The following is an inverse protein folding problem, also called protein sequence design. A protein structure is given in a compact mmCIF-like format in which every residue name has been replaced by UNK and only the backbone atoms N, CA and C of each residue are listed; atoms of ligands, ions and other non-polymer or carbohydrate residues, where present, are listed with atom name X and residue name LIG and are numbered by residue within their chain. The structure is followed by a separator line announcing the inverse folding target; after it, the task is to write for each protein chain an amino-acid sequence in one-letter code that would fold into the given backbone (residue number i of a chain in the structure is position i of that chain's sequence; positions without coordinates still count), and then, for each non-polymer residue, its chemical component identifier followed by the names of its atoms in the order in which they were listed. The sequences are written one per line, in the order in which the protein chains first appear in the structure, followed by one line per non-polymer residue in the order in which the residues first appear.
data_IF_683018013101
#
_entry.id   IF_683018013101
#
_cell.length_a   1.000
_cell.length_b   1.000
_cell.length_c   1.000
_cell.angle_alpha   90.00
_cell.angle_beta   90.00
_cell.angle_gamma   90.00
#
_symmetry.space_group_name_H-M   'P 1'
#
loop_
_entity.id
_entity.type
_entity.pdbx_description
1 polymer ?
#
# COMPACT_ATOMS: atom_id res chain seq x y z
N UNK A 1 11.60 -14.28 17.41
CA UNK A 1 11.58 -12.54 18.29
C UNK A 1 11.10 -11.46 17.64
N UNK A 2 10.07 -10.96 17.76
CA UNK A 2 9.49 -9.50 16.81
C UNK A 2 10.71 -8.59 17.34
N UNK A 3 11.30 -7.82 16.16
CA UNK A 3 12.38 -7.10 16.03
C UNK A 3 11.31 -5.82 16.11
N UNK A 4 10.86 -5.46 17.11
CA UNK A 4 10.43 -3.17 17.02
C UNK A 4 11.15 -2.32 17.07
N UNK A 5 10.82 -1.81 15.02
CA UNK A 5 11.79 -0.85 14.84
C UNK A 5 11.00 0.40 15.31
N UNK A 6 11.71 1.27 15.91
CA UNK A 6 11.02 2.85 16.70
C UNK A 6 11.30 3.92 15.65
N UNK A 7 10.13 3.86 15.05
CA UNK A 7 9.91 5.27 14.28
C UNK A 7 10.07 5.16 12.79
N UNK A 8 10.07 4.87 11.93
CA UNK A 8 9.91 4.94 10.14
C UNK A 8 9.31 4.02 9.83
N UNK A 9 8.37 4.26 9.03
CA UNK A 9 7.47 3.29 8.33
C UNK A 9 7.68 1.81 8.61
N UNK A 10 6.81 1.15 9.82
CA UNK A 10 7.15 -0.29 9.43
C UNK A 10 6.47 -0.98 8.86
N UNK A 11 7.08 -1.80 7.70
CA UNK A 11 6.43 -2.20 6.57
C UNK A 11 6.06 -4.32 6.92
N UNK A 12 5.02 -4.08 6.72
CA UNK A 12 4.44 -5.58 6.80
C UNK A 12 4.45 -6.25 5.46
N UNK A 13 5.34 -6.72 4.96
CA UNK A 13 6.11 -7.46 3.55
C UNK A 13 4.56 -9.01 3.45
N UNK A 14 3.58 -8.38 3.21
CA UNK A 14 2.55 -9.91 3.00
C UNK A 14 3.02 -10.40 1.61
N UNK A 15 3.89 -11.39 2.07
CA UNK A 15 4.39 -12.30 0.39
C UNK A 15 3.41 -13.36 0.22
N UNK A 16 2.23 -12.74 -0.69
CA UNK A 16 1.74 -13.62 -1.42
C UNK A 16 2.36 -14.61 -2.51
N UNK A 17 3.44 -15.81 -2.03
CA UNK A 17 4.52 -16.56 -3.53
C UNK A 17 2.97 -17.28 -3.78
N UNK A 18 2.68 -16.96 -5.30
CA UNK A 18 2.04 -17.69 -6.28
C UNK A 18 2.93 -18.78 -6.36
N UNK A 19 2.85 -20.24 -6.64
CA UNK A 19 3.43 -21.36 -6.84
C UNK A 19 3.29 -21.30 -7.97
N UNK A 20 4.14 -20.90 -9.03
CA UNK A 20 4.20 -21.01 -10.67
C UNK A 20 5.08 -22.53 -10.69
N UNK A 21 4.46 -23.02 -11.36
CA UNK A 21 5.12 -24.74 -11.46
C UNK A 21 5.95 -24.59 -12.89
N UNK A 22 7.57 -24.67 -12.51
CA UNK A 22 8.05 -24.77 -14.13
C UNK A 22 7.93 -25.48 -14.80
N UNK A 23 7.15 -24.99 -15.64
CA UNK A 23 7.58 -26.16 -17.49
C UNK A 23 8.50 -25.27 -18.37
N UNK A 24 9.44 -26.37 -18.37
CA UNK A 24 10.57 -26.56 -18.84
C UNK A 24 10.11 -26.37 -20.28
N UNK A 25 10.30 -25.06 -20.88
CA UNK A 25 9.99 -24.71 -22.33
C UNK A 25 11.72 -24.62 -22.91
N UNK A 26 11.66 -25.56 -23.81
CA UNK A 26 13.23 -25.45 -24.71
C UNK A 26 13.27 -24.38 -25.24
N UNK A 27 14.74 -24.19 -25.16
CA UNK A 27 14.94 -23.14 -25.78
C UNK A 27 14.85 -22.60 -27.36
N UNK A 28 14.35 -21.96 -28.07
CA UNK A 28 13.92 -21.62 -29.24
C UNK A 28 14.92 -20.23 -29.59
N UNK A 29 16.04 -20.04 -29.86
CA UNK A 29 16.69 -18.91 -30.22
C UNK A 29 16.07 -18.09 -31.07
N UNK A 30 15.28 -16.99 -30.63
CA UNK A 30 14.97 -16.11 -31.59
C UNK A 30 15.19 -14.75 -30.60
N UNK A 31 16.72 -13.86 -31.02
CA UNK A 31 16.89 -12.88 -31.01
C UNK A 31 16.19 -11.91 -31.43
N UNK A 32 15.31 -11.55 -31.06
CA UNK A 32 14.22 -10.26 -30.93
C UNK A 32 13.40 -9.93 -30.13
N UNK A 33 14.16 -9.00 -29.27
CA UNK A 33 13.07 -8.19 -28.15
C UNK A 33 12.47 -9.00 -27.22
N UNK A 34 13.24 -9.09 -25.49
CA UNK A 34 12.70 -8.93 -24.73
C UNK A 34 12.34 -7.74 -24.44
N UNK A 35 11.13 -7.19 -25.04
CA UNK A 35 10.84 -6.16 -24.31
C UNK A 35 10.10 -5.89 -22.87
N UNK A 36 10.52 -6.56 -22.22
CA UNK A 36 10.61 -6.54 -21.15
C UNK A 36 9.73 -5.16 -20.49
N UNK A 37 8.19 -5.39 -20.14
CA UNK A 37 8.34 -4.20 -19.50
C UNK A 37 8.53 -3.59 -18.35
N UNK A 38 8.85 -2.04 -18.98
CA UNK A 38 9.90 -1.72 -17.39
C UNK A 38 8.96 -1.34 -16.28
N UNK A 39 9.69 -1.73 -14.97
CA UNK A 39 9.15 -1.45 -13.82
C UNK A 39 8.57 -0.14 -14.41
N UNK A 40 6.76 -0.77 -13.34
CA UNK A 40 5.78 0.50 -13.85
C UNK A 40 5.11 0.28 -12.15
N UNK A 41 5.61 1.43 -11.20
CA UNK A 41 5.07 1.07 -9.83
C UNK A 41 4.03 2.10 -9.87
N UNK A 42 2.69 1.67 -9.34
CA UNK A 42 1.32 2.42 -9.22
C UNK A 42 1.03 2.29 -8.03
N UNK A 43 -0.04 3.19 -7.65
CA UNK A 43 -0.66 3.15 -6.32
C UNK A 43 -2.09 2.29 -6.88
N UNK A 44 -2.04 1.11 -6.07
CA UNK A 44 -3.38 0.17 -6.88
C UNK A 44 -4.34 0.13 -5.89
N UNK A 45 -3.96 0.68 -4.72
CA UNK A 45 -5.93 0.50 -3.82
C UNK A 45 -5.81 1.93 -3.07
N UNK A 46 -6.51 2.61 -2.48
CA UNK A 46 -6.73 3.30 -1.48
C UNK A 46 -7.61 2.50 -0.47
N UNK A 47 -7.26 1.89 0.66
CA UNK A 47 -8.56 1.77 1.54
C UNK A 47 -8.51 2.51 2.74
N UNK A 48 -9.41 3.27 2.69
CA UNK A 48 -9.92 4.43 3.80
C UNK A 48 -10.98 4.41 4.49
N UNK A 49 -11.50 3.53 4.69
CA UNK A 49 -12.40 3.54 5.83
C UNK A 49 -12.76 1.76 5.81
N UNK A 50 -11.67 0.95 6.53
CA UNK A 50 -11.88 -0.75 6.61
C UNK A 50 -13.26 -1.16 7.72
N UNK A 51 -13.24 -0.29 8.56
CA UNK A 51 -14.36 -0.64 9.72
C UNK A 51 -15.12 0.00 10.14
N UNK A 52 -16.66 -0.29 10.21
CA UNK A 52 -17.56 0.32 10.75
C UNK A 52 -17.39 0.08 12.18
N UNK A 53 -17.15 0.87 12.58
CA UNK A 53 -17.09 1.12 14.06
C UNK A 53 -18.82 1.97 14.57
N UNK A 54 -19.58 1.11 14.60
CA UNK A 54 -20.79 0.98 15.44
C UNK A 54 -20.60 1.24 17.36
N UNK A 55 -20.72 2.69 17.39
CA UNK A 55 -20.20 3.08 18.55
C UNK A 55 -22.34 2.79 19.51
N UNK A 56 -22.31 1.84 19.92
CA UNK A 56 -23.54 1.61 20.79
C UNK A 56 -22.89 2.25 22.29
N UNK A 57 -23.76 3.37 22.29
CA UNK A 57 -23.46 4.31 23.84
C UNK A 57 -23.08 3.60 25.59
N UNK A 58 -22.99 2.21 25.06
CA UNK A 58 -22.97 1.39 26.56
C UNK A 58 -22.00 0.12 25.91
N UNK A 59 -21.24 -0.15 24.86
CA UNK A 59 -20.22 -0.87 24.23
C UNK A 59 -19.80 -0.72 23.09
N UNK A 60 -18.55 -1.05 22.95
CA UNK A 60 -17.85 -0.84 21.76
C UNK A 60 -17.95 -2.13 21.15
N UNK A 61 -19.05 -2.64 20.66
CA UNK A 61 -19.34 -3.97 20.27
C UNK A 61 -18.71 -4.04 18.26
N UNK A 62 -17.29 -3.87 17.98
CA UNK A 62 -17.08 -4.22 16.90
C UNK A 62 -17.47 -4.84 16.54
N UNK A 63 -18.57 -5.26 15.37
CA UNK A 63 -19.82 -6.13 14.82
C UNK A 63 -18.29 -5.98 13.70
N UNK A 64 -18.08 -7.13 12.71
CA UNK A 64 -17.23 -7.19 11.82
C UNK A 64 -16.43 -6.24 11.39
N UNK A 65 -15.81 -6.19 12.41
CA UNK A 65 -14.34 -5.31 12.02
C UNK A 65 -13.56 -6.01 11.70
N UNK A 66 -12.34 -5.81 10.89
CA UNK A 66 -11.05 -6.80 10.53
C UNK A 66 -10.28 -5.94 11.23
N UNK A 67 -8.99 -6.84 11.94
CA UNK A 67 -7.31 -6.57 12.04
C UNK A 67 -6.85 -6.39 11.05
N UNK A 68 -6.72 -5.63 9.88
CA UNK A 68 -5.76 -5.53 8.88
C UNK A 68 -4.75 -5.55 8.92
N UNK A 69 -3.99 -5.01 9.96
CA UNK A 69 -2.78 -5.33 10.07
C UNK A 69 -1.97 -6.12 11.29
N UNK A 70 -3.19 -6.50 11.67
CA UNK A 70 -2.82 -7.49 12.91
C UNK A 70 -2.07 -7.07 14.23
N UNK A 71 -2.46 -6.32 14.25
CA UNK A 71 -1.81 -5.06 15.68
C UNK A 71 -2.56 -5.96 16.92
N UNK A 72 -3.98 -5.58 16.74
CA UNK A 72 -4.86 -6.19 18.17
C UNK A 72 -5.74 -4.16 18.27
N UNK A 73 -5.72 -3.65 17.36
CA UNK A 73 -6.40 -2.22 17.39
C UNK A 73 -7.07 -2.71 16.31
N UNK A 74 -8.40 -2.50 16.65
CA UNK A 74 -9.42 -2.45 14.98
C UNK A 74 -9.97 -0.68 14.97
N UNK A 75 -9.15 -0.08 14.86
CA UNK A 75 -9.50 1.10 14.42
C UNK A 75 -9.94 1.82 13.49
N UNK A 76 -11.09 2.65 13.49
CA UNK A 76 -11.14 3.33 12.04
C UNK A 76 -10.34 3.52 10.96
N UNK A 77 -8.98 4.30 11.77
CA UNK A 77 -8.03 4.56 10.91
C UNK A 77 -6.76 3.87 11.33
N UNK A 78 -6.62 3.17 12.28
CA UNK A 78 -5.48 2.55 12.00
C UNK A 78 -4.76 1.16 11.20
N UNK A 79 -6.17 0.94 10.79
CA UNK A 79 -5.96 0.04 9.79
C UNK A 79 -6.43 0.28 8.08
N UNK A 80 -6.20 1.53 7.97
CA UNK A 80 -6.31 2.74 6.50
C UNK A 80 -4.97 2.14 5.78
N UNK A 81 -5.08 1.91 4.50
CA UNK A 81 -4.37 1.60 3.90
C UNK A 81 -3.90 2.20 2.69
N UNK A 82 -2.47 2.37 2.38
CA UNK A 82 -2.01 2.30 0.46
C UNK A 82 -1.37 1.42 0.06
N UNK A 83 -1.73 0.42 -1.15
CA UNK A 83 -1.30 -0.53 -1.72
C UNK A 83 -0.67 -0.06 -2.92
N UNK A 84 1.16 -0.51 -3.11
CA UNK A 84 1.55 0.27 -3.74
C UNK A 84 2.22 -1.06 -4.87
N UNK A 85 2.11 -0.89 -6.17
CA UNK A 85 1.92 -2.08 -6.99
C UNK A 85 2.92 -1.79 -8.24
N UNK A 86 4.19 -2.77 -8.23
CA UNK A 86 5.11 -2.77 -9.27
C UNK A 86 4.70 -3.59 -10.42
N UNK A 87 3.51 -3.19 -11.41
CA UNK A 87 2.72 -3.84 -12.39
C UNK A 87 3.43 -4.18 -13.65
N UNK A 88 5.44 -4.08 -13.70
CA UNK A 88 6.04 -4.12 -14.33
C UNK A 88 6.76 -5.85 -14.67
N UNK A 89 7.46 -6.08 -15.34
CA UNK A 89 8.12 -7.31 -15.75
C UNK A 89 9.33 -7.16 -15.10
N UNK A 90 10.06 -6.49 -14.74
CA UNK A 90 11.09 -6.19 -13.84
C UNK A 90 11.25 -5.53 -12.59
N UNK A 91 12.04 -5.88 -11.48
CA UNK A 91 12.07 -5.76 -10.22
C UNK A 91 12.41 -3.89 -10.26
N UNK A 92 11.36 -3.54 -9.22
CA UNK A 92 12.13 -2.04 -9.22
C UNK A 92 12.52 -1.82 -7.82
N UNK A 93 13.72 -0.90 -7.53
CA UNK A 93 13.88 -0.49 -6.11
C UNK A 93 13.64 1.01 -6.11
N UNK A 94 12.63 0.66 -4.88
CA UNK A 94 11.28 1.63 -4.23
C UNK A 94 12.28 2.78 -2.88
N UNK A 95 13.22 1.76 -2.41
CA UNK A 95 14.33 2.68 -1.31
C UNK A 95 14.16 4.14 -1.24
N UNK A 96 13.60 4.05 0.18
CA UNK A 96 13.62 5.69 0.44
C UNK A 96 12.46 6.58 -0.67
N UNK A 97 11.59 6.10 -1.31
CA UNK A 97 10.71 6.80 -2.08
C UNK A 97 9.81 7.10 -0.79
N UNK A 98 8.87 8.16 -1.35
CA UNK A 98 8.24 9.04 -0.41
C UNK A 98 6.74 8.31 -1.06
N UNK A 99 5.78 7.88 0.19
CA UNK A 99 4.31 8.46 0.35
C UNK A 99 3.76 9.55 0.47
N UNK A 100 2.78 10.59 0.20
CA UNK A 100 2.55 11.65 0.73
C UNK A 100 0.86 11.90 0.11
N UNK A 101 0.18 12.46 1.08
CA UNK A 101 -1.30 12.68 0.83
C UNK A 101 -1.50 14.18 1.35
N UNK A 102 -2.73 14.94 0.28
CA UNK A 102 -2.59 16.27 0.05
C UNK A 102 -3.34 16.81 1.76
N UNK A 103 -3.79 15.64 2.98
CA UNK A 103 -4.21 16.64 3.94
C UNK A 103 -3.63 17.25 4.82
N UNK A 104 -1.82 17.35 4.67
CA UNK A 104 -0.81 17.73 4.96
C UNK A 104 -0.69 16.67 6.49
N UNK A 105 -0.67 15.28 6.58
CA UNK A 105 0.43 14.41 6.69
C UNK A 105 1.61 14.71 6.69
N UNK A 106 2.78 14.05 7.07
CA UNK A 106 4.18 14.30 7.09
C UNK A 106 4.06 13.09 5.91
N UNK A 107 5.15 13.30 4.98
CA UNK A 107 5.20 12.15 3.94
C UNK A 107 6.22 10.87 4.84
N UNK A 108 5.41 10.12 4.24
CA UNK A 108 6.22 8.46 4.77
C UNK A 108 6.79 7.96 3.92
N UNK A 109 8.57 7.86 4.55
CA UNK A 109 9.54 6.87 3.56
C UNK A 109 9.71 5.68 3.68
N UNK A 110 9.65 5.56 2.56
CA UNK A 110 9.45 3.75 2.42
C UNK A 110 11.28 3.32 2.68
N UNK A 111 11.16 2.19 3.63
CA UNK A 111 12.30 2.10 3.99
C UNK A 111 13.68 1.51 3.03
N UNK A 112 14.79 1.79 3.82
CA UNK A 112 15.87 1.46 2.78
C UNK A 112 15.93 0.07 2.65
N UNK A 113 16.62 -0.51 1.44
CA UNK A 113 16.53 -1.52 0.64
C UNK A 113 14.96 -2.51 0.21
N UNK A 114 14.38 -1.54 -0.11
CA UNK A 114 12.73 -2.22 -0.45
C UNK A 114 12.95 -1.83 -1.74
N UNK A 115 12.52 -3.21 -2.33
CA UNK A 115 12.77 -3.64 -3.93
C UNK A 115 10.73 -4.68 -4.22
N UNK A 116 10.69 -3.98 -4.97
CA UNK A 116 9.11 -4.91 -5.07
C UNK A 116 9.82 -5.56 -6.77
N UNK A 117 9.28 -6.92 -6.23
CA UNK A 117 9.79 -7.66 -7.40
C UNK A 117 8.38 -7.49 -9.05
N UNK A 118 8.78 -8.04 -10.51
CA UNK A 118 7.42 -8.28 -10.93
C UNK A 118 6.45 -8.16 -10.12
N UNK A 119 5.56 -7.68 -10.95
CA UNK A 119 4.02 -8.04 -10.13
C UNK A 119 3.53 -8.41 -8.56
N UNK A 120 4.84 -7.84 -7.90
CA UNK A 120 4.64 -7.83 -6.55
C UNK A 120 3.90 -6.28 -5.96
N UNK A 121 3.60 -6.39 -4.88
CA UNK A 121 2.46 -5.37 -4.07
C UNK A 121 3.02 -5.41 -2.56
N UNK A 122 2.94 -3.86 -2.28
CA UNK A 122 3.31 -3.75 -0.62
C UNK A 122 2.30 -2.96 -0.43
N UNK A 123 1.76 -3.08 0.95
CA UNK A 123 0.53 -2.62 1.54
C UNK A 123 1.68 -1.64 2.96
N UNK A 124 1.29 -0.73 3.15
CA UNK A 124 1.45 0.81 3.33
C UNK A 124 0.32 0.60 4.98
N UNK A 125 0.28 0.65 5.80
CA UNK A 125 -0.50 1.07 6.91
C UNK A 125 -0.80 2.01 7.40
N UNK A 126 -1.71 2.96 7.89
CA UNK A 126 -1.89 4.16 8.57
C UNK A 126 -0.88 4.33 9.89
N UNK A 127 -0.96 2.31 10.76
CA UNK A 127 -0.55 2.50 12.06
C UNK A 127 0.75 2.55 11.87
N UNK A 128 1.81 2.60 10.78
CA UNK A 128 2.95 2.34 10.45
C UNK A 128 3.43 3.69 10.23
N UNK A 129 2.88 4.44 8.89
CA UNK A 129 3.24 5.41 8.57
C UNK A 129 2.78 6.93 8.71
N UNK A 130 1.73 7.11 9.70
CA UNK A 130 0.89 7.67 10.15
C UNK A 130 0.62 9.08 9.01
N UNK A 131 0.24 8.57 7.65
CA UNK A 131 -0.33 8.62 6.63
C UNK A 131 -1.77 9.31 6.91
N UNK A 132 -2.52 10.03 7.36
CA UNK A 132 -4.29 10.09 7.17
C UNK A 132 -4.89 9.87 5.68
N UNK A 133 -6.10 9.68 5.32
CA UNK A 133 -6.61 9.08 4.87
C UNK A 133 -8.26 9.91 4.39
N UNK A 134 -8.08 10.90 4.56
CA UNK A 134 -9.26 12.17 5.05
C UNK A 134 -10.51 11.51 4.23
N UNK A 135 -11.67 10.88 4.53
CA UNK A 135 -12.35 10.58 3.75
C UNK A 135 -13.91 11.71 3.35
N UNK A 136 -13.52 12.40 4.35
CA UNK A 136 -14.58 13.91 4.25
C UNK A 136 -13.69 14.84 3.31
N UNK A 137 -12.77 15.16 3.14
CA UNK A 137 -12.55 16.34 2.33
C UNK A 137 -12.09 15.89 0.71
N UNK A 138 -11.98 14.31 0.75
CA UNK A 138 -11.75 13.95 -0.44
C UNK A 138 -9.55 14.23 -0.70
N UNK A 139 -8.67 13.22 -1.14
CA UNK A 139 -7.63 13.51 -1.46
C UNK A 139 -7.14 12.73 -2.28
N UNK A 140 -5.75 13.23 -2.46
CA UNK A 140 -4.43 12.93 -3.66
C UNK A 140 -3.63 12.06 -2.59
N UNK A 141 -3.60 11.42 -2.94
CA UNK A 141 -2.23 10.46 -2.61
C UNK A 141 -1.24 10.13 -3.59
N UNK A 142 -0.03 10.35 -3.47
CA UNK A 142 1.39 10.67 -4.32
C UNK A 142 2.01 9.51 -3.79
N UNK A 143 3.21 8.90 -4.87
CA UNK A 143 4.66 7.78 -4.57
C UNK A 143 5.57 9.24 -5.26
N UNK A 144 6.60 9.90 -4.87
CA UNK A 144 7.51 9.73 -5.47
C UNK A 144 8.76 9.20 -5.36
N UNK A 145 9.81 9.15 -6.18
CA UNK A 145 11.26 8.69 -6.11
C UNK A 145 12.34 9.45 -5.05
N UNK A 146 13.59 9.10 -5.38
CA UNK A 146 14.28 9.91 -4.14
C UNK A 146 14.97 11.36 -4.55
N UNK A 147 14.36 11.56 -5.81
CA UNK A 147 14.95 12.90 -6.81
C UNK A 147 13.42 13.75 -6.59
N UNK A 148 12.83 13.71 -5.94
CA UNK A 148 11.08 14.10 -5.99
C UNK A 148 10.77 14.17 -7.41
N UNK A 149 11.09 13.35 -8.15
CA UNK A 149 10.13 12.66 -9.15
C UNK A 149 8.65 12.46 -8.63
N UNK A 150 7.71 12.98 -8.99
CA UNK A 150 6.36 12.01 -9.01
C UNK A 150 6.40 10.93 -10.11
N UNK A 151 6.04 9.74 -9.47
CA UNK A 151 6.20 8.19 -10.05
C UNK A 151 4.08 8.10 -10.64
N UNK A 152 3.84 8.37 -9.14
CA UNK A 152 2.28 8.07 -9.60
C UNK A 152 1.39 8.65 -8.21
N UNK A 153 0.17 9.29 -8.85
CA UNK A 153 -1.21 9.50 -7.89
C UNK A 153 -2.29 8.97 -8.01
N UNK A 154 -3.08 8.97 -7.01
CA UNK A 154 -4.40 8.51 -7.08
C UNK A 154 -4.91 9.28 -6.02
N UNK A 155 -6.31 9.83 -6.87
CA UNK A 155 -7.25 10.66 -5.92
C UNK A 155 -8.96 10.15 -5.45
N UNK A 156 -8.97 10.47 -4.61
CA UNK A 156 -10.03 9.97 -3.95
C UNK A 156 -11.73 11.10 -4.20
N UNK A 157 -12.72 11.24 -4.26
CA UNK A 157 -13.54 12.51 -3.66
C UNK A 157 -14.17 12.39 -1.97
N UNK A 158 -14.58 13.53 -1.94
CA UNK A 158 -15.21 13.56 -0.52
C UNK A 158 -16.30 13.06 -0.37
N UNK A 159 -16.79 12.13 0.68
CA UNK A 159 -17.72 11.07 1.06
C UNK A 159 -18.64 11.15 2.10
N UNK A 160 -19.67 11.16 2.22
CA UNK A 160 -20.42 11.46 3.32
C UNK A 160 -20.46 9.97 4.22
N UNK A 161 -20.47 9.16 3.58
CA UNK A 161 -20.42 7.63 3.83
C UNK A 161 -19.12 6.99 4.05
N UNK A 162 -18.65 6.79 4.99
CA UNK A 162 -17.55 6.44 5.71
C UNK A 162 -17.24 4.85 6.12
N UNK A 163 -17.94 4.26 5.42
CA UNK A 163 -17.81 2.36 5.64
C UNK A 163 -17.38 1.63 4.43
N UNK A 164 -16.16 0.70 4.28
CA UNK A 164 -15.74 -0.03 3.41
C UNK A 164 -15.55 0.74 2.33
N UNK A 165 -14.49 2.09 2.27
CA UNK A 165 -14.38 2.51 1.07
C UNK A 165 -12.88 2.25 0.28
N UNK A 166 -13.31 1.35 -0.39
CA UNK A 166 -11.41 1.24 -1.59
C UNK A 166 -11.70 1.71 -2.65
N UNK A 167 -10.48 2.47 -3.47
CA UNK A 167 -10.86 3.03 -4.41
C UNK A 167 -9.37 2.60 -5.27
N UNK A 168 -9.49 1.88 -6.29
CA UNK A 168 -9.25 0.97 -7.33
C UNK A 168 -8.74 1.47 -8.36
#
# INVERSE_FOLDING_TARGET
MRRVLTASCVLLLLILSSWSASIDRLELNNSNEANGRAANVVISELFISPNNLVSNENNSNIYGAVDWNGDGDYGKFSDQFIEVWNSGDAPQDVSSWLLSTTSGSPPCQLPYNTTLGADERLVVFRADSDLDLSYFDGETVSISDTNSNLINSMSFPASDSSYGLSYI
#
